data_IF_821277825575
#
_entry.id   IF_821277825575
#
_cell.length_a   1.000
_cell.length_b   1.000
_cell.length_c   1.000
_cell.angle_alpha   90.00
_cell.angle_beta   90.00
_cell.angle_gamma   90.00
#
_symmetry.space_group_name_H-M   'P 1'
#
loop_
_entity.id
_entity.type
_entity.pdbx_description
1 polymer ?
#
# COMPACT_ATOMS: atom_id res chain seq x y z
N UNK A 1 -17.99 -24.80 -17.53
CA UNK A 1 -16.59 -24.27 -17.13
C UNK A 1 -16.73 -25.49 -15.81
N UNK A 2 -15.68 -26.25 -15.51
CA UNK A 2 -15.06 -27.19 -14.93
C UNK A 2 -14.66 -26.61 -13.42
N UNK A 3 -14.49 -27.07 -12.15
CA UNK A 3 -14.16 -26.97 -10.98
C UNK A 3 -12.38 -26.69 -11.37
N UNK A 4 -11.73 -27.36 -11.99
CA UNK A 4 -10.33 -27.42 -12.48
C UNK A 4 -9.88 -25.85 -13.25
N UNK A 5 -10.85 -25.60 -14.41
CA UNK A 5 -11.18 -24.25 -14.86
C UNK A 5 -11.52 -23.28 -13.97
N UNK A 6 -11.85 -23.24 -13.01
CA UNK A 6 -12.00 -22.05 -12.32
C UNK A 6 -10.99 -21.80 -11.32
N UNK A 7 -10.07 -23.16 -10.37
CA UNK A 7 -9.18 -23.06 -9.57
C UNK A 7 -8.05 -22.58 -10.94
N UNK A 8 -7.64 -22.69 -11.88
CA UNK A 8 -6.62 -22.16 -12.44
C UNK A 8 -7.34 -20.73 -13.23
N UNK A 9 -8.23 -20.47 -13.16
CA UNK A 9 -8.60 -19.33 -13.31
C UNK A 9 -8.33 -18.15 -12.15
N UNK A 10 -7.98 -18.58 -11.02
CA UNK A 10 -8.37 -18.42 -9.69
C UNK A 10 -6.34 -17.70 -9.13
N UNK A 11 -5.94 -19.02 -9.80
CA UNK A 11 -4.49 -19.08 -9.73
C UNK A 11 -4.06 -18.14 -10.44
N UNK A 12 -4.27 -17.77 -11.98
CA UNK A 12 -3.51 -16.42 -12.68
C UNK A 12 -4.29 -15.58 -12.13
N UNK A 13 -5.39 -15.03 -11.66
CA UNK A 13 -5.41 -13.73 -11.15
C UNK A 13 -4.75 -13.71 -9.68
N UNK A 14 -4.31 -14.64 -8.97
CA UNK A 14 -3.50 -14.50 -7.83
C UNK A 14 -1.81 -14.01 -8.12
N UNK A 15 -1.78 -14.97 -9.45
CA UNK A 15 -0.51 -14.29 -9.91
C UNK A 15 -0.11 -13.11 -10.38
N UNK A 16 -1.40 -12.85 -11.31
CA UNK A 16 -1.16 -11.54 -11.92
C UNK A 16 -1.50 -10.02 -10.45
N UNK A 17 -2.06 -10.44 -9.50
CA UNK A 17 -1.86 -9.98 -8.04
C UNK A 17 -0.78 -9.92 -7.15
N UNK A 18 -0.06 -11.05 -7.42
CA UNK A 18 0.96 -10.97 -6.86
C UNK A 18 2.13 -9.61 -6.47
N UNK A 19 2.21 -9.36 -7.43
CA UNK A 19 3.29 -8.27 -7.53
C UNK A 19 2.63 -6.76 -6.24
N UNK A 20 1.16 -6.81 -6.78
CA UNK A 20 0.46 -5.63 -5.41
C UNK A 20 0.50 -6.22 -4.36
N UNK A 21 0.46 -7.66 -4.05
CA UNK A 21 0.14 -8.20 -2.72
C UNK A 21 1.40 -7.99 -1.79
N UNK A 22 2.63 -8.41 -2.36
CA UNK A 22 3.40 -8.03 -2.31
C UNK A 22 4.09 -6.83 -1.69
N UNK A 23 3.43 -5.62 -2.44
CA UNK A 23 3.87 -4.90 -2.75
C UNK A 23 2.65 -3.70 -1.38
N UNK A 24 1.86 -4.36 -1.07
CA UNK A 24 0.84 -3.85 0.26
C UNK A 24 0.64 -4.98 1.52
N UNK A 25 1.67 -6.08 1.02
CA UNK A 25 1.62 -7.18 2.19
C UNK A 25 2.12 -6.85 3.91
N UNK A 26 3.51 -5.63 3.69
CA UNK A 26 3.41 -5.29 5.24
C UNK A 26 2.75 -4.66 5.74
N UNK A 27 2.48 -4.47 7.24
CA UNK A 27 1.71 -3.80 8.15
C UNK A 27 2.36 -2.21 7.83
N UNK A 28 3.08 -1.93 7.80
CA UNK A 28 3.31 -0.29 7.89
C UNK A 28 2.98 0.36 7.03
N UNK A 29 2.88 -0.73 5.07
CA UNK A 29 2.09 0.01 4.02
C UNK A 29 0.67 0.23 4.08
N UNK A 30 0.12 -1.07 4.73
CA UNK A 30 -1.30 -0.94 4.98
C UNK A 30 -1.83 -0.12 5.66
N UNK A 31 -1.27 0.14 6.72
CA UNK A 31 -1.53 1.35 8.20
C UNK A 31 -1.54 2.99 6.84
N UNK A 32 -0.59 2.75 6.43
CA UNK A 32 -0.34 4.26 5.61
C UNK A 32 -1.64 4.22 4.15
N UNK A 33 -1.53 3.05 3.83
CA UNK A 33 -3.11 2.87 2.66
C UNK A 33 -4.01 3.58 3.85
N UNK A 34 -4.19 2.87 4.83
CA UNK A 34 -5.74 2.92 5.55
C UNK A 34 -5.85 4.94 5.82
N UNK A 35 -4.85 5.52 6.13
CA UNK A 35 -4.74 7.02 6.69
C UNK A 35 -4.82 7.94 5.16
N UNK A 36 -4.41 7.34 3.92
CA UNK A 36 -4.84 7.80 2.92
C UNK A 36 -6.16 8.01 2.42
N UNK A 37 -6.89 6.60 2.78
CA UNK A 37 -7.57 6.47 2.33
C UNK A 37 -8.90 7.24 3.07
N UNK A 38 -8.84 8.00 4.13
CA UNK A 38 -9.51 8.35 4.99
C UNK A 38 -9.02 10.02 4.47
N UNK A 39 -8.00 10.92 3.92
CA UNK A 39 -7.83 11.66 3.07
C UNK A 39 -8.87 12.30 2.52
N UNK A 40 -9.05 13.57 2.59
CA UNK A 40 -9.34 13.96 1.22
C UNK A 40 -8.49 14.40 0.40
N UNK A 41 -8.19 14.63 -0.82
CA UNK A 41 -7.43 15.69 -1.79
C UNK A 41 -6.97 17.24 -1.59
N UNK A 42 -7.81 17.33 -0.52
CA UNK A 42 -8.27 19.04 -1.00
C UNK A 42 -7.26 19.11 0.35
N UNK A 43 -6.96 18.83 1.09
CA UNK A 43 -5.77 19.78 2.16
C UNK A 43 -4.52 18.25 1.93
N UNK A 44 -3.82 17.88 1.18
CA UNK A 44 -2.87 16.84 1.06
C UNK A 44 -2.80 16.35 2.46
N UNK A 45 -1.98 15.78 2.87
CA UNK A 45 -1.34 14.92 3.59
C UNK A 45 0.09 15.29 3.78
N UNK A 46 0.67 15.76 4.86
CA UNK A 46 2.16 15.59 5.47
C UNK A 46 2.31 14.51 5.98
N UNK A 47 3.83 14.50 5.56
CA UNK A 47 4.61 13.21 6.14
C UNK A 47 4.44 12.91 7.75
N UNK A 48 4.52 13.93 8.13
CA UNK A 48 4.53 15.01 9.36
C UNK A 48 3.32 14.07 10.27
N UNK A 49 2.23 14.62 9.64
CA UNK A 49 0.67 13.75 10.02
C UNK A 49 0.72 12.64 10.33
N UNK A 50 1.67 12.11 9.61
CA UNK A 50 1.73 10.45 9.41
C UNK A 50 1.64 10.11 10.59
N UNK A 51 2.99 9.86 11.52
CA UNK A 51 3.36 9.72 12.70
C UNK A 51 2.76 9.74 13.56
N UNK A 52 1.79 10.71 13.64
CA UNK A 52 0.37 10.56 14.68
C UNK A 52 -0.06 9.67 15.06
N UNK A 53 -0.19 8.75 13.45
CA UNK A 53 -1.37 7.96 13.28
C UNK A 53 -0.59 6.41 13.15
N UNK A 54 0.58 6.54 12.67
CA UNK A 54 1.13 5.09 12.69
C UNK A 54 2.51 5.43 13.67
N UNK A 55 3.00 4.10 14.49
CA UNK A 55 3.96 4.50 14.99
C UNK A 55 5.10 3.96 14.49
N UNK A 56 5.69 5.00 13.83
CA UNK A 56 6.43 4.96 13.16
C UNK A 56 7.93 5.41 13.71
N UNK A 57 9.26 4.70 13.53
CA UNK A 57 10.41 5.22 13.99
C UNK A 57 10.82 6.19 13.27
N UNK A 58 11.51 7.27 13.09
CA UNK A 58 11.60 8.54 12.42
C UNK A 58 12.56 7.46 11.76
N UNK A 59 14.03 7.00 11.23
CA UNK A 59 14.64 6.20 9.93
C UNK A 59 13.28 5.56 8.42
N UNK A 60 12.57 5.25 9.09
CA UNK A 60 11.48 4.77 8.09
C UNK A 60 10.96 5.75 7.09
N UNK A 61 10.61 7.27 7.91
CA UNK A 61 10.12 8.15 6.99
C UNK A 61 10.82 9.09 6.34
N UNK A 62 12.33 8.90 6.59
CA UNK A 62 12.94 8.91 5.11
C UNK A 62 12.93 8.48 3.96
N UNK A 63 12.87 7.37 4.19
CA UNK A 63 12.40 6.29 3.03
C UNK A 63 11.35 6.51 2.53
N UNK A 64 10.57 6.82 3.23
CA UNK A 64 9.32 6.85 2.87
C UNK A 64 8.91 8.25 1.90
N UNK A 65 9.89 8.98 2.49
CA UNK A 65 9.27 10.46 1.56
C UNK A 65 10.05 10.37 0.28
N UNK A 66 11.27 10.12 0.35
CA UNK A 66 11.72 9.35 -1.51
C UNK A 66 10.90 8.21 -2.04
N UNK A 67 9.81 7.27 -1.82
CA UNK A 67 9.24 7.04 -2.53
C UNK A 67 7.61 7.45 -2.68
N UNK A 68 6.68 8.14 -1.48
CA UNK A 68 5.52 9.33 -1.84
C UNK A 68 6.03 9.79 -3.01
N UNK A 69 7.04 10.52 -3.28
CA UNK A 69 7.65 11.75 -3.92
C UNK A 69 7.96 10.81 -5.54
N UNK A 70 8.44 9.49 -5.28
CA UNK A 70 8.24 8.74 -6.80
C UNK A 70 7.15 7.90 -7.30
N UNK A 71 6.32 7.73 -6.50
CA UNK A 71 5.04 6.90 -6.64
C UNK A 71 4.26 8.49 -7.36
N UNK A 72 4.52 9.73 -7.23
CA UNK A 72 3.42 10.16 -8.04
C UNK A 72 3.63 10.81 -9.15
N UNK A 73 4.91 10.88 -9.68
CA UNK A 73 5.55 11.43 -10.76
C UNK A 73 6.08 10.29 -11.96
#
# INVERSE_FOLDING_TARGET
>A
MNKQDQLNMIKEDFINCQKVLLAIGDETRQSILLVLMGTDCQSGLLVKSLNKHIFLDLPCLTTLKYYVMLALF
#
